data_IF_392167888798
#
_entry.id   IF_392167888798
#
_cell.length_a   1.000
_cell.length_b   1.000
_cell.length_c   1.000
_cell.angle_alpha   90.00
_cell.angle_beta   90.00
_cell.angle_gamma   90.00
#
_symmetry.space_group_name_H-M   'P 1'
#
loop_
_entity.id
_entity.type
_entity.pdbx_description
1 polymer ?
#
# COMPACT_ATOMS: atom_id res chain seq x y z
N UNK A 1 20.79 7.43 15.92
CA UNK A 1 19.71 7.07 15.14
C UNK A 1 19.29 8.80 14.90
N UNK A 2 19.68 9.53 13.87
CA UNK A 2 19.25 11.02 13.31
C UNK A 2 18.50 10.32 11.81
N UNK A 3 16.97 10.72 12.29
CA UNK A 3 16.41 10.71 10.74
C UNK A 3 16.50 12.02 9.80
N UNK A 4 16.80 12.24 8.69
CA UNK A 4 16.90 13.30 7.52
C UNK A 4 16.62 13.91 8.28
N UNK A 5 17.55 15.47 8.11
CA UNK A 5 16.68 17.00 8.82
C UNK A 5 15.49 17.19 8.32
N UNK A 6 13.84 17.19 9.00
CA UNK A 6 12.85 17.43 8.78
C UNK A 6 12.78 18.92 7.60
N UNK A 7 12.67 18.75 6.47
CA UNK A 7 11.88 20.00 5.79
C UNK A 7 10.71 19.94 5.79
N UNK A 8 10.12 20.82 6.56
CA UNK A 8 8.18 21.04 6.42
C UNK A 8 7.74 20.73 5.14
N UNK A 9 6.82 20.32 4.51
CA UNK A 9 6.41 20.32 3.58
C UNK A 9 5.71 21.48 3.50
N UNK A 10 5.64 21.86 2.17
CA UNK A 10 5.12 23.29 1.44
C UNK A 10 3.73 23.48 2.08
N UNK A 11 3.06 24.79 2.15
CA UNK A 11 1.73 24.76 2.27
C UNK A 11 0.76 24.11 1.40
N UNK A 12 -0.75 23.71 1.80
CA UNK A 12 -1.36 22.79 0.63
C UNK A 12 -2.78 22.69 1.31
N UNK A 13 -3.68 22.21 0.63
CA UNK A 13 -4.65 21.89 1.23
C UNK A 13 -4.48 20.10 2.13
N UNK A 14 -5.10 20.34 3.03
CA UNK A 14 -5.26 19.10 3.76
C UNK A 14 -6.03 17.77 3.28
N UNK A 15 -5.23 16.94 2.81
CA UNK A 15 -6.43 15.45 2.74
C UNK A 15 -7.31 15.20 3.09
N UNK A 16 -8.42 15.15 2.35
CA UNK A 16 -10.03 14.49 3.41
C UNK A 16 -9.51 13.59 4.12
N UNK A 17 -10.55 13.13 5.12
CA UNK A 17 -10.38 12.04 5.85
C UNK A 17 -11.28 10.79 5.39
N UNK A 18 -10.46 10.20 4.21
CA UNK A 18 -10.90 8.94 3.69
C UNK A 18 -10.70 7.90 4.11
N UNK A 19 -11.65 6.83 3.87
CA UNK A 19 -11.15 5.59 3.56
C UNK A 19 -10.54 5.02 2.30
N UNK A 20 -9.44 4.39 1.82
CA UNK A 20 -9.20 4.11 0.45
C UNK A 20 -8.19 2.80 0.10
N UNK A 21 -9.27 1.71 -0.52
CA UNK A 21 -8.96 0.40 -0.54
C UNK A 21 -9.20 -0.42 0.88
N UNK A 22 -10.06 -0.14 1.74
CA UNK A 22 -10.43 -0.63 2.59
C UNK A 22 -9.78 -0.49 3.97
N UNK A 23 -8.46 0.62 4.12
CA UNK A 23 -7.62 1.06 5.06
C UNK A 23 -7.58 2.50 5.08
N UNK A 24 -7.83 3.51 5.80
CA UNK A 24 -6.98 4.95 6.44
C UNK A 24 -5.67 5.59 6.21
N UNK A 25 -4.60 5.30 4.76
CA UNK A 25 -3.39 6.13 5.48
C UNK A 25 -3.34 6.89 6.66
N UNK A 26 -2.20 6.85 7.42
CA UNK A 26 -2.21 7.73 8.00
C UNK A 26 -2.67 7.57 9.06
N UNK A 27 -3.52 6.97 9.58
CA UNK A 27 -4.65 6.13 10.38
C UNK A 27 -4.64 4.78 11.23
N UNK A 28 -4.49 3.62 9.90
CA UNK A 28 -4.86 2.44 10.23
C UNK A 28 -3.66 2.01 10.84
N UNK A 29 -3.71 1.46 11.58
CA UNK A 29 -2.61 0.49 12.74
C UNK A 29 -1.68 -0.71 11.83
N UNK A 30 -0.61 -0.87 13.00
CA UNK A 30 -0.13 -2.41 12.18
C UNK A 30 -1.03 -3.33 12.44
N UNK A 31 -1.70 -3.33 13.68
CA UNK A 31 -2.66 -4.92 14.13
C UNK A 31 -3.72 -4.45 13.39
N UNK A 32 -4.66 -3.26 13.07
CA UNK A 32 -5.92 -3.24 12.66
C UNK A 32 -5.88 -3.78 10.80
N UNK A 33 -4.47 -3.34 10.26
CA UNK A 33 -4.47 -4.06 8.89
C UNK A 33 -3.89 -5.11 8.61
N UNK A 34 -3.55 -6.01 10.00
CA UNK A 34 -3.31 -7.60 9.71
C UNK A 34 -4.70 -8.26 10.05
N UNK A 35 -5.68 -7.12 11.33
CA UNK A 35 -7.11 -7.61 11.50
C UNK A 35 -7.65 -7.70 9.96
N UNK A 36 -7.21 -6.72 9.64
CA UNK A 36 -8.17 -6.44 7.87
C UNK A 36 -7.40 -7.68 6.64
N UNK A 37 -6.35 -8.00 6.51
CA UNK A 37 -5.13 -8.88 6.07
C UNK A 37 -6.29 -10.30 6.14
N UNK A 38 -6.58 -10.93 7.59
CA UNK A 38 -6.95 -11.85 7.75
C UNK A 38 -8.48 -12.22 7.57
N UNK A 39 -9.21 -10.96 7.86
CA UNK A 39 -10.83 -10.89 7.59
C UNK A 39 -11.02 -11.17 6.18
N UNK A 40 -10.16 -10.81 5.20
CA UNK A 40 -9.90 -11.25 3.93
C UNK A 40 -9.16 -12.03 3.19
N UNK A 41 -8.65 -13.00 4.05
CA UNK A 41 -7.85 -14.37 3.66
C UNK A 41 -6.61 -13.77 2.91
N UNK A 42 -6.16 -12.62 2.87
CA UNK A 42 -5.02 -12.31 1.95
C UNK A 42 -3.70 -13.06 2.40
N UNK A 43 -2.85 -13.62 2.01
CA UNK A 43 -1.73 -13.87 2.36
C UNK A 43 -0.70 -13.20 1.95
N UNK A 44 0.45 -12.25 3.18
CA UNK A 44 0.64 -11.13 2.84
C UNK A 44 2.35 -11.55 3.65
N UNK A 45 3.77 -11.11 2.94
CA UNK A 45 4.90 -11.98 3.18
C UNK A 45 5.29 -10.13 3.79
N UNK A 46 5.80 -10.24 4.67
CA UNK A 46 6.89 -8.94 5.57
C UNK A 46 8.34 -9.13 3.92
N UNK A 47 8.43 -8.15 3.49
CA UNK A 47 9.29 -8.44 2.61
C UNK A 47 10.39 -6.91 2.42
N UNK A 48 10.48 -6.11 4.01
CA UNK A 48 10.81 -5.15 4.33
C UNK A 48 12.70 -5.96 4.41
N UNK A 49 13.88 -5.09 4.38
CA UNK A 49 14.92 -5.06 4.10
C UNK A 49 15.37 -5.85 5.53
N UNK A 50 14.76 -6.30 6.85
CA UNK A 50 15.12 -6.39 7.74
C UNK A 50 14.17 -7.66 7.75
N UNK A 51 13.19 -7.88 7.54
CA UNK A 51 12.73 -9.17 7.10
C UNK A 51 13.36 -10.56 6.09
N UNK A 52 13.38 -9.63 4.97
CA UNK A 52 14.36 -10.38 4.01
C UNK A 52 15.77 -10.97 4.46
N UNK A 53 16.53 -10.14 5.34
CA UNK A 53 17.87 -10.65 6.22
C UNK A 53 17.39 -11.80 6.46
N UNK A 54 16.24 -11.93 7.73
CA UNK A 54 16.13 -12.65 8.99
C UNK A 54 15.87 -13.42 7.60
N UNK A 55 14.95 -13.70 6.56
CA UNK A 55 14.48 -14.99 6.26
C UNK A 55 15.89 -15.80 5.37
N UNK A 56 16.68 -14.60 5.31
CA UNK A 56 18.07 -15.50 4.32
C UNK A 56 19.33 -15.68 5.51
N UNK A 57 19.04 -15.38 6.48
CA UNK A 57 20.07 -16.39 7.80
C UNK A 57 19.51 -17.42 8.58
N UNK A 58 18.06 -17.23 7.93
CA UNK A 58 17.55 -18.70 8.51
C UNK A 58 17.61 -19.81 7.63
N UNK A 59 17.47 -19.61 6.45
CA UNK A 59 17.76 -20.32 4.92
C UNK A 59 18.92 -20.90 5.17
N UNK A 60 20.36 -20.23 5.68
CA UNK A 60 21.42 -20.15 5.79
C UNK A 60 21.81 -21.54 6.97
N UNK A 61 21.43 -20.97 8.29
CA UNK A 61 21.26 -22.17 9.42
C UNK A 61 21.10 -23.17 8.73
N UNK A 62 19.75 -23.24 8.71
CA UNK A 62 19.42 -24.54 8.27
C UNK A 62 20.06 -25.54 6.95
N UNK A 63 20.47 -24.81 5.75
CA UNK A 63 21.48 -25.52 4.97
C UNK A 63 22.71 -25.78 6.10
N UNK A 64 23.33 -25.16 6.55
CA UNK A 64 24.65 -25.25 7.21
C UNK A 64 23.93 -26.35 8.09
N UNK A 65 23.06 -26.78 9.03
CA UNK A 65 22.31 -27.95 9.88
C UNK A 65 22.73 -28.68 9.02
N UNK A 66 21.99 -28.91 7.77
CA UNK A 66 21.59 -30.30 6.84
C UNK A 66 23.05 -30.52 6.30
N UNK A 67 23.97 -29.55 5.91
CA UNK A 67 25.72 -29.86 5.46
C UNK A 67 26.12 -30.75 6.83
N UNK A 68 26.34 -30.37 7.66
CA UNK A 68 26.56 -30.95 9.15
C UNK A 68 26.17 -32.36 8.98
N UNK A 69 24.81 -32.11 9.01
CA UNK A 69 24.08 -33.82 9.44
C UNK A 69 24.69 -34.68 7.96
N UNK A 70 25.26 -34.16 7.11
CA UNK A 70 25.95 -35.06 5.60
C UNK A 70 27.12 -35.21 5.81
N UNK A 71 27.60 -34.78 7.14
CA UNK A 71 29.18 -34.88 6.93
C UNK A 71 30.42 -33.73 6.50
N UNK A 72 29.68 -32.76 5.74
CA UNK A 72 30.28 -31.70 5.30
C UNK A 72 30.75 -30.80 5.70
N UNK A 73 32.06 -30.69 6.50
CA UNK A 73 32.72 -29.84 7.47
C UNK A 73 32.82 -28.53 6.86
N UNK A 74 32.99 -28.37 5.11
CA UNK A 74 33.76 -27.19 4.78
C UNK A 74 32.55 -26.34 4.17
N UNK A 75 31.86 -26.70 4.14
CA UNK A 75 30.96 -25.61 3.79
C UNK A 75 30.64 -24.70 4.63
N UNK A 76 30.93 -24.46 5.75
CA UNK A 76 30.76 -23.80 7.25
C UNK A 76 31.68 -22.21 7.03
N UNK A 77 31.99 -21.73 6.02
CA UNK A 77 32.97 -20.63 5.46
C UNK A 77 31.99 -19.13 5.47
N UNK A 78 30.99 -19.56 5.61
CA UNK A 78 29.66 -18.64 5.69
C UNK A 78 28.87 -17.55 6.77
N UNK A 79 29.63 -18.60 8.21
CA UNK A 79 28.90 -18.18 9.15
C UNK A 79 29.71 -16.50 9.72
N UNK A 80 30.51 -16.08 9.50
CA UNK A 80 30.75 -14.65 9.39
C UNK A 80 29.94 -13.64 9.31
N UNK A 81 29.10 -13.46 8.03
CA UNK A 81 28.18 -12.58 7.73
C UNK A 81 26.42 -13.25 8.41
N UNK A 82 26.32 -14.01 8.77
CA UNK A 82 25.21 -14.42 9.31
C UNK A 82 25.11 -13.97 10.79
N UNK A 83 25.62 -13.58 11.62
CA UNK A 83 25.62 -12.86 13.15
C UNK A 83 26.20 -11.34 12.84
N UNK A 84 26.08 -11.01 11.32
CA UNK A 84 26.54 -9.42 11.65
C UNK A 84 25.43 -8.83 11.16
N UNK A 85 24.78 -7.96 12.22
CA UNK A 85 24.03 -6.55 12.31
C UNK A 85 24.44 -5.48 11.17
N UNK A 86 23.51 -5.85 10.50
CA UNK A 86 23.80 -4.50 8.95
C UNK A 86 22.34 -3.49 9.58
N UNK A 87 22.70 -1.99 8.61
CA UNK A 87 22.29 -1.16 8.79
C UNK A 87 20.72 -1.31 8.20
N UNK A 88 20.50 -2.87 7.56
CA UNK A 88 19.44 -2.67 6.85
C UNK A 88 18.44 -4.35 8.01
N UNK A 89 19.27 -4.33 8.92
CA UNK A 89 18.30 -4.62 10.15
C UNK A 89 18.02 -3.88 11.48
N UNK A 90 18.41 -3.07 11.44
CA UNK A 90 17.95 -1.76 12.07
C UNK A 90 16.85 -0.86 11.52
N UNK A 91 16.74 -1.04 10.17
CA UNK A 91 15.35 -0.30 9.60
C UNK A 91 14.04 -0.75 10.06
N UNK A 92 13.38 0.19 10.74
CA UNK A 92 12.19 -0.31 11.58
C UNK A 92 10.66 -0.67 10.59
N UNK A 93 11.26 -0.02 8.95
CA UNK A 93 10.10 -0.33 8.28
C UNK A 93 9.66 -1.69 7.82
N UNK A 94 7.72 -1.30 7.71
CA UNK A 94 7.99 -3.38 7.69
C UNK A 94 6.83 -2.70 6.22
N UNK A 95 7.16 -3.72 5.09
CA UNK A 95 6.37 -3.82 4.20
C UNK A 95 5.65 -5.18 3.65
N UNK A 96 4.54 -4.94 3.91
CA UNK A 96 3.41 -6.19 3.56
C UNK A 96 3.25 -6.54 2.67
N UNK A 97 4.03 -6.99 1.75
CA UNK A 97 3.58 -7.76 -0.06
C UNK A 97 2.42 -8.54 -0.62
N UNK A 98 1.12 -8.76 -0.18
CA UNK A 98 0.37 -9.62 -0.81
C UNK A 98 0.38 -9.69 -2.53
N UNK A 99 0.92 -10.75 -2.95
CA UNK A 99 1.00 -11.54 -4.42
C UNK A 99 -0.35 -12.09 -4.29
N UNK A 100 -0.79 -12.13 -5.42
CA UNK A 100 -2.09 -13.03 -6.61
C UNK A 100 -3.22 -12.48 -5.61
N UNK A 101 -3.18 -11.32 -5.20
CA UNK A 101 -4.40 -10.89 -4.78
C UNK A 101 -5.84 -10.21 -5.56
N UNK A 102 -6.88 -11.48 -4.82
CA UNK A 102 -8.30 -11.30 -5.72
C UNK A 102 -8.97 -9.84 -5.60
N UNK A 103 -8.54 -8.96 -6.33
CA UNK A 103 -9.21 -7.46 -6.16
C UNK A 103 -10.33 -7.34 -5.70
N UNK A 104 -11.55 -7.99 -5.80
CA UNK A 104 -12.60 -8.04 -5.41
C UNK A 104 -12.64 -8.41 -3.78
N UNK A 105 -11.58 -9.36 -3.74
CA UNK A 105 -11.72 -9.45 -1.67
C UNK A 105 -11.21 -7.94 -1.31
N UNK A 106 -10.60 -6.94 -1.87
CA UNK A 106 -10.26 -5.59 -1.30
C UNK A 106 -11.43 -5.06 -0.60
N UNK A 107 -12.64 -5.52 -1.40
CA UNK A 107 -13.95 -4.77 -0.83
C UNK A 107 -14.30 -3.55 -0.51
N UNK A 108 -13.61 -2.82 -1.30
CA UNK A 108 -13.53 -0.97 -1.01
C UNK A 108 -14.66 -0.69 -2.15
N UNK A 109 -14.73 -0.84 -3.35
CA UNK A 109 -15.10 -1.06 -4.26
C UNK A 109 -15.70 -2.22 -5.77
N UNK A 110 -16.94 -1.92 -6.32
CA UNK A 110 -16.69 -2.86 -7.64
C UNK A 110 -15.25 -2.71 -7.99
N UNK A 111 -14.66 -4.02 -8.40
CA UNK A 111 -13.12 -3.56 -9.20
C UNK A 111 -13.47 -5.39 -10.21
N UNK A 112 -12.97 -4.97 -11.03
CA UNK A 112 -12.49 -6.19 -11.98
C UNK A 112 -12.20 -7.05 -11.44
N UNK A 113 -12.85 -8.29 -12.03
CA UNK A 113 -12.43 -9.17 -11.59
C UNK A 113 -10.76 -9.85 -12.12
N UNK A 114 -10.18 -8.96 -11.22
CA UNK A 114 -8.75 -9.62 -12.01
C UNK A 114 -7.27 -10.19 -10.30
N UNK A 115 -6.46 -10.43 -10.62
CA UNK A 115 -5.46 -10.25 -9.68
C UNK A 115 -4.36 -9.05 -10.01
N UNK A 116 -4.10 -9.12 -8.67
CA UNK A 116 -2.84 -8.34 -8.75
C UNK A 116 -1.53 -8.55 -7.14
N UNK A 117 -1.17 -7.34 -6.74
CA UNK A 117 0.16 -7.38 -5.75
C UNK A 117 -0.71 -6.27 -5.02
N UNK A 118 -0.96 -6.00 -3.81
CA UNK A 118 -1.22 -5.36 -2.99
C UNK A 118 -0.09 -4.99 -1.93
N UNK A 119 0.61 -3.87 -1.93
CA UNK A 119 1.69 -3.48 -0.97
C UNK A 119 1.23 -2.54 0.12
N UNK A 120 1.98 -2.93 1.22
CA UNK A 120 1.70 -1.58 2.32
C UNK A 120 2.48 -1.57 3.16
N UNK A 121 2.94 -0.50 3.45
CA UNK A 121 4.06 0.01 3.61
C UNK A 121 3.74 0.82 5.40
N UNK A 122 4.75 0.78 6.16
CA UNK A 122 4.45 1.41 7.30
C UNK A 122 6.37 1.69 7.66
N UNK A 123 6.23 2.85 8.37
CA UNK A 123 7.63 3.27 8.63
C UNK A 123 8.40 2.87 10.05
N UNK A 124 7.56 2.08 10.91
CA UNK A 124 7.41 0.88 11.91
C UNK A 124 6.08 0.71 12.37
N UNK A 125 6.27 -0.32 12.84
CA UNK A 125 5.23 -1.31 13.42
C UNK A 125 4.29 0.19 14.20
N UNK A 126 4.90 0.89 14.98
CA UNK A 126 4.56 1.53 16.19
C UNK A 126 3.79 3.00 15.44
N UNK A 127 3.74 2.92 14.34
CA UNK A 127 3.26 4.22 13.40
C UNK A 127 2.09 3.43 12.66
N UNK A 128 1.04 4.72 12.08
CA UNK A 128 0.47 4.55 11.22
C UNK A 128 0.76 3.66 10.19
N UNK A 129 -0.41 3.25 9.26
CA UNK A 129 0.23 3.11 7.74
C UNK A 129 0.49 3.90 6.96
N UNK A 130 1.03 3.91 6.37
CA UNK A 130 1.86 5.01 5.57
C UNK A 130 1.85 4.83 3.81
N UNK A 131 1.54 4.26 3.13
CA UNK A 131 1.06 4.07 1.96
C UNK A 131 1.02 2.51 1.55
N UNK A 132 0.01 2.87 0.39
CA UNK A 132 -0.77 1.35 0.06
C UNK A 132 -0.90 1.68 -1.48
N UNK A 133 -0.50 0.34 -2.23
CA UNK A 133 -0.23 0.54 -3.70
C UNK A 133 -0.64 -0.82 -4.00
N UNK A 134 -1.85 -1.01 -5.02
CA UNK A 134 -2.22 -2.06 -5.80
C UNK A 134 -2.24 -2.00 -6.98
N UNK A 135 -1.34 -2.76 -7.55
CA UNK A 135 -0.61 -3.28 -9.18
C UNK A 135 -1.03 -4.46 -9.78
N UNK A 136 -1.68 -4.32 -10.96
CA UNK A 136 -2.32 -5.12 -11.79
C UNK A 136 -1.90 -4.93 -13.18
N UNK A 137 -1.44 -6.30 -13.65
CA UNK A 137 -1.01 -6.14 -14.76
C UNK A 137 -1.96 -7.25 -16.00
N UNK A 138 -2.38 -6.22 -16.70
CA UNK A 138 -3.16 -6.65 -18.11
C UNK A 138 -2.25 -6.95 -19.27
N UNK A 139 -2.55 -7.95 -19.85
CA UNK A 139 -1.75 -8.65 -21.28
C UNK A 139 -1.94 -7.44 -22.56
N UNK A 140 -0.99 -7.16 -23.38
CA UNK A 140 -1.60 -6.08 -24.51
C UNK A 140 -3.08 -6.28 -25.29
N UNK A 141 -3.45 -7.51 -25.26
CA UNK A 141 -4.60 -7.82 -25.80
C UNK A 141 -6.05 -7.33 -25.07
N UNK A 142 -5.48 -7.06 -23.75
CA UNK A 142 -6.83 -6.74 -22.78
C UNK A 142 -6.82 -4.90 -22.74
N UNK A 143 -6.59 -4.53 -23.89
CA UNK A 143 -5.92 -2.89 -23.60
C UNK A 143 -7.85 -2.38 -23.30
N UNK A 144 -8.59 -2.69 -23.78
CA UNK A 144 -9.89 -2.54 -23.11
C UNK A 144 -10.42 -2.35 -22.00
N UNK A 145 -10.19 -3.68 -21.18
CA UNK A 145 -10.18 -4.19 -19.35
C UNK A 145 -9.26 -3.12 -18.75
N UNK A 146 -8.03 -3.01 -19.10
CA UNK A 146 -7.51 -1.74 -18.59
C UNK A 146 -7.28 -0.70 -18.50
N UNK A 147 -7.89 0.34 -19.46
CA UNK A 147 -8.43 1.25 -19.83
C UNK A 147 -9.99 1.41 -18.89
N UNK A 148 -11.02 0.28 -19.08
CA UNK A 148 -12.42 0.26 -17.96
C UNK A 148 -11.79 0.53 -16.22
N UNK A 149 -10.67 -0.29 -16.35
CA UNK A 149 -9.99 -0.35 -14.59
C UNK A 149 -9.20 1.30 -14.23
N UNK A 150 -8.46 1.88 -15.45
CA UNK A 150 -7.92 3.01 -15.58
C UNK A 150 -9.02 3.83 -14.74
N UNK A 151 -10.31 4.07 -15.64
CA UNK A 151 -11.19 5.24 -15.73
C UNK A 151 -12.37 4.81 -14.43
N UNK A 152 -12.42 3.58 -13.90
CA UNK A 152 -13.18 3.29 -12.59
C UNK A 152 -12.38 3.69 -11.22
N UNK A 153 -10.74 3.49 -12.15
CA UNK A 153 -9.52 3.80 -9.94
C UNK A 153 -9.73 5.38 -10.40
N UNK A 154 -9.59 5.92 -11.66
CA UNK A 154 -9.97 7.62 -11.52
C UNK A 154 -10.93 7.79 -10.81
N UNK A 155 -12.33 7.69 -11.40
CA UNK A 155 -13.15 7.98 -10.85
C UNK A 155 -13.72 7.54 -9.25
N UNK A 156 -13.57 6.74 -8.89
CA UNK A 156 -13.26 5.82 -7.24
C UNK A 156 -12.37 7.25 -6.48
N UNK A 157 -10.90 7.59 -7.04
CA UNK A 157 -10.16 8.18 -6.43
C UNK A 157 -10.75 10.18 -6.49
N UNK A 158 -11.39 10.55 -7.74
CA UNK A 158 -11.95 11.46 -7.67
C UNK A 158 -12.96 11.88 -7.25
N UNK A 159 -13.86 10.68 -6.86
CA UNK A 159 -14.75 10.93 -5.51
C UNK A 159 -14.47 10.56 -4.29
N UNK A 160 -13.61 10.02 -3.77
CA UNK A 160 -12.56 10.25 -2.60
C UNK A 160 -11.86 11.53 -2.01
N UNK A 161 -10.97 12.14 -3.55
CA UNK A 161 -10.34 12.76 -3.10
C UNK A 161 -10.33 14.13 -3.88
N UNK A 162 -11.30 14.45 -4.84
CA UNK A 162 -11.86 15.38 -5.42
C UNK A 162 -11.42 15.34 -7.42
N UNK A 163 -10.93 16.26 -7.62
CA UNK A 163 -10.54 16.56 -8.91
C UNK A 163 -9.11 16.59 -8.98
N UNK A 164 -7.96 15.55 -9.62
CA UNK A 164 -6.78 15.43 -10.20
C UNK A 164 -6.08 16.81 -9.58
N UNK A 165 -4.99 17.09 -9.24
CA UNK A 165 -4.05 18.24 -9.35
C UNK A 165 -2.90 18.24 -10.33
N UNK A 166 -2.96 17.33 -10.58
CA UNK A 166 -1.98 17.00 -12.15
C UNK A 166 -2.45 15.80 -12.90
N UNK A 167 -2.60 16.07 -14.36
CA UNK A 167 -2.88 15.32 -15.19
C UNK A 167 -1.93 14.59 -16.38
N UNK A 168 -1.17 13.75 -16.44
CA UNK A 168 -0.17 13.52 -17.35
C UNK A 168 -0.66 12.43 -18.35
N UNK A 169 -0.31 13.38 -19.70
CA UNK A 169 -1.59 12.64 -20.69
C UNK A 169 -2.78 12.40 -20.96
N UNK A 170 -3.25 12.17 -21.79
CA UNK A 170 -4.89 11.91 -22.01
C UNK A 170 -5.11 10.33 -22.00
N UNK A 171 -6.13 9.53 -21.30
CA UNK A 171 -6.12 8.82 -21.84
C UNK A 171 -6.51 8.01 -22.96
N UNK A 172 -6.13 7.34 -23.72
CA UNK A 172 -6.49 6.83 -24.78
C UNK A 172 -8.07 7.08 -25.42
N UNK A 173 -8.98 7.45 -26.73
CA UNK A 173 -9.96 7.22 -27.00
C UNK A 173 -9.81 5.47 -27.14
N UNK A 174 -11.60 5.13 -26.64
CA UNK A 174 -12.15 3.55 -27.54
C UNK A 174 -11.75 3.36 -28.26
N UNK A 175 -10.89 2.41 -28.31
CA UNK A 175 -10.63 1.69 -29.43
C UNK A 175 -8.94 1.73 -30.02
N UNK A 176 -8.80 2.88 -28.96
CA UNK A 176 -7.30 3.14 -29.41
C UNK A 176 -6.52 2.83 -28.31
N UNK A 177 -5.41 2.58 -28.88
CA UNK A 177 -4.23 1.63 -27.77
C UNK A 177 -3.11 3.06 -27.14
N UNK A 178 -2.73 2.05 -25.94
CA UNK A 178 -1.60 2.85 -25.07
C UNK A 178 -0.13 2.75 -25.56
N UNK A 179 -0.01 4.21 -26.18
CA UNK A 179 1.31 4.50 -26.35
C UNK A 179 2.39 3.78 -25.55
N UNK A 180 3.38 2.86 -26.02
CA UNK A 180 4.50 2.06 -25.12
C UNK A 180 5.60 3.22 -24.74
N UNK A 181 5.57 3.02 -23.26
CA UNK A 181 6.75 3.92 -22.60
C UNK A 181 6.56 4.79 -22.32
N UNK A 182 5.02 5.68 -22.34
CA UNK A 182 4.16 7.02 -22.60
C UNK A 182 3.13 6.98 -21.08
N UNK A 183 3.42 7.16 -20.06
CA UNK A 183 2.35 6.68 -18.99
C UNK A 183 1.52 7.85 -19.13
N UNK A 184 -0.03 7.05 -18.47
CA UNK A 184 -1.14 7.68 -18.52
C UNK A 184 -1.38 7.97 -16.80
N UNK A 185 -1.52 9.00 -16.22
CA UNK A 185 -1.08 9.62 -14.94
C UNK A 185 -2.08 10.20 -14.36
N UNK A 186 -2.60 10.48 -12.88
CA UNK A 186 -3.63 11.21 -12.43
C UNK A 186 -2.73 11.74 -10.84
N UNK A 187 -2.90 12.47 -10.17
CA UNK A 187 -2.06 13.22 -9.22
C UNK A 187 -2.98 13.63 -8.17
N UNK A 188 -2.93 13.37 -6.83
CA UNK A 188 -4.05 14.12 -6.22
C UNK A 188 -2.84 14.38 -5.08
N UNK A 189 -1.96 15.67 -4.86
CA UNK A 189 -1.25 16.05 -3.90
C UNK A 189 -2.11 17.21 -2.71
N UNK A 190 -1.96 16.79 -1.80
CA UNK A 190 -2.20 17.25 -0.39
C UNK A 190 -0.95 17.17 0.49
N UNK A 191 -1.21 18.22 1.39
CA UNK A 191 0.21 18.46 2.26
C UNK A 191 0.43 17.50 3.26
N UNK A 192 -0.63 16.31 3.30
CA UNK A 192 -0.17 15.06 4.10
C UNK A 192 -1.45 13.66 3.68
N UNK A 193 -1.16 13.88 2.53
CA UNK A 193 -1.98 12.72 1.67
C UNK A 193 -1.78 13.01 0.05
N UNK A 194 -1.31 11.92 -0.59
CA UNK A 194 -1.33 11.62 -2.21
C UNK A 194 -1.92 10.62 -2.47
N UNK A 195 -2.63 10.65 -3.61
CA UNK A 195 -3.23 9.91 -4.24
C UNK A 195 -2.28 10.12 -5.80
N UNK A 196 -2.38 8.74 -6.36
CA UNK A 196 -1.52 8.16 -7.89
C UNK A 196 -2.90 7.21 -8.55
N UNK A 197 -3.19 7.54 -9.45
CA UNK A 197 -3.57 6.18 -10.65
C UNK A 197 -2.48 6.50 -11.89
N UNK A 198 -1.72 5.52 -12.46
CA UNK A 198 -1.26 5.27 -13.62
C UNK A 198 -1.00 4.10 -13.96
N UNK A 199 -1.06 4.18 -15.89
CA UNK A 199 -1.18 2.68 -16.12
C UNK A 199 -0.23 3.17 -17.25
N UNK A 200 1.00 2.35 -17.50
CA UNK A 200 1.90 2.09 -18.47
C UNK A 200 2.04 0.70 -19.17
N UNK A 201 2.08 1.34 -20.19
CA UNK A 201 2.55 0.12 -21.44
C UNK A 201 3.75 -0.24 -22.09
N UNK A 202 4.38 -1.41 -21.43
CA UNK A 202 5.77 -2.05 -20.91
C UNK A 202 5.66 -3.20 -22.47
N UNK A 203 6.55 -3.26 -23.40
CA UNK A 203 6.31 -4.60 -24.48
C UNK A 203 4.91 -4.95 -24.44
N UNK A 204 4.99 -6.43 -23.79
CA UNK A 204 3.88 -7.17 -24.27
C UNK A 204 2.39 -7.13 -23.36
N UNK A 205 2.36 -5.82 -22.01
CA UNK A 205 1.67 -6.07 -21.01
C UNK A 205 1.17 -4.50 -20.93
N UNK A 206 0.11 -4.16 -19.95
CA UNK A 206 -0.02 -2.75 -19.56
C UNK A 206 -0.29 -3.22 -18.08
N UNK A 207 1.04 -2.09 -17.16
CA UNK A 207 0.96 -2.10 -15.62
C UNK A 207 -0.11 -0.88 -14.89
N UNK A 208 -1.11 -1.28 -14.52
CA UNK A 208 -2.24 -0.11 -13.51
C UNK A 208 -1.62 -0.12 -12.24
N UNK A 209 -1.21 1.11 -12.00
CA UNK A 209 -0.67 1.24 -10.46
C UNK A 209 -2.09 1.86 -9.86
N UNK A 210 -2.19 2.21 -8.83
CA UNK A 210 -2.80 2.83 -7.97
C UNK A 210 -2.17 3.12 -6.24
N UNK A 211 -1.84 4.32 -5.87
CA UNK A 211 -1.04 4.45 -4.88
C UNK A 211 -1.98 5.51 -4.30
N UNK A 212 -1.72 5.36 -2.73
CA UNK A 212 -2.25 5.98 -1.75
C UNK A 212 -1.66 6.15 -0.55
N UNK A 213 -1.07 7.22 -0.12
CA UNK A 213 -0.36 7.38 1.23
C UNK A 213 0.01 8.57 1.54
N UNK A 214 0.85 9.17 2.53
CA UNK A 214 1.27 9.74 3.51
C UNK A 214 2.86 10.48 2.02
N UNK A 215 2.71 11.54 2.05
CA UNK A 215 4.16 12.14 1.29
C UNK A 215 5.24 12.23 1.97
N UNK A 216 6.59 11.99 1.57
CA UNK A 216 8.01 11.87 2.39
C UNK A 216 8.16 13.12 1.89
N UNK A 217 8.73 14.27 2.77
CA UNK A 217 8.46 14.33 4.02
C UNK A 217 7.07 14.23 5.20
N UNK A 218 6.75 14.21 6.39
CA UNK A 218 4.84 14.63 6.85
C UNK A 218 5.25 15.55 7.33
N UNK A 219 4.56 16.59 7.44
CA UNK A 219 4.46 17.71 8.33
C UNK A 219 4.32 17.62 9.58
N UNK A 220 5.04 18.31 10.28
CA UNK A 220 4.89 18.53 11.61
C UNK A 220 3.43 19.11 12.13
N UNK A 221 2.41 18.58 12.96
CA UNK A 221 0.67 19.11 13.25
C UNK A 221 0.31 18.69 12.36
N UNK A 222 0.55 17.49 11.50
CA UNK A 222 -0.09 16.83 10.63
C UNK A 222 -1.22 15.95 11.16
N UNK A 223 -1.34 15.55 12.49
CA UNK A 223 -2.35 14.57 13.40
C UNK A 223 -3.55 14.91 12.57
N UNK A 224 -3.99 13.12 12.38
CA UNK A 224 -5.19 13.20 11.50
C UNK A 224 -6.17 13.84 12.31
N UNK A 225 -7.15 14.97 11.95
CA UNK A 225 -7.93 15.34 12.77
C UNK A 225 -8.94 13.59 13.50
N UNK A 226 -9.25 13.98 14.49
CA UNK A 226 -10.07 12.98 15.06
C UNK A 226 -11.20 12.76 14.78
N UNK A 227 -12.05 12.12 14.51
CA UNK A 227 -13.63 12.11 14.15
C UNK A 227 -14.05 11.97 15.15
N UNK A 228 -14.68 12.91 15.79
CA UNK A 228 -15.15 13.57 16.76
C UNK A 228 -16.25 11.54 17.36
N UNK A 229 -15.98 11.15 18.23
CA UNK A 229 -16.97 9.69 18.50
C UNK A 229 -18.53 10.05 18.20
N UNK A 230 -19.16 9.38 17.33
CA UNK A 230 -20.45 9.29 17.74
C UNK A 230 -21.29 9.38 18.63
N UNK A 231 -21.86 10.79 18.59
CA UNK A 231 -22.52 11.36 19.80
C UNK A 231 -23.63 9.69 20.30
N UNK A 232 -23.11 9.47 21.62
CA UNK A 232 -23.60 8.26 22.23
C UNK A 232 -25.52 9.48 22.19
N UNK A 233 -26.59 8.10 21.12
CA UNK A 233 -27.99 8.17 21.63
C UNK A 233 -28.57 8.21 23.04
N UNK A 234 -28.51 9.78 23.29
CA UNK A 234 -29.40 9.28 24.60
C UNK A 234 -30.36 8.65 24.57
N UNK A 235 -30.22 7.79 25.68
CA UNK A 235 -31.76 6.55 25.85
C UNK A 235 -32.98 7.67 26.09
N UNK A 236 -33.50 7.35 24.85
CA UNK A 236 -35.26 7.84 25.03
C UNK A 236 -35.98 7.63 26.35
N UNK A 237 -36.39 8.69 27.32
CA UNK A 237 -37.07 9.09 28.14
C UNK A 237 -37.78 7.65 27.78
N UNK A 238 -38.39 7.22 28.86
CA UNK A 238 -39.49 6.31 29.10
C UNK A 238 -41.08 6.83 28.74
N UNK A 239 -41.54 6.66 27.93
CA UNK A 239 -43.06 7.11 27.53
C UNK A 239 -44.01 7.26 28.68
N UNK A 240 -44.47 8.46 29.33
CA UNK A 240 -45.82 7.77 30.48
C UNK A 240 -47.03 7.47 29.90
N UNK A 241 -46.53 6.06 29.96
CA UNK A 241 -48.27 5.55 29.83
C UNK A 241 -49.39 6.50 30.23
N UNK A 242 -49.82 7.09 29.77
CA UNK A 242 -51.58 7.50 30.36
C UNK A 242 -52.73 7.34 30.45
N UNK A 243 -53.49 7.35 31.82
CA UNK A 243 -54.75 6.30 31.72
C UNK A 243 -55.97 6.93 30.98
#
# INVERSE_FOLDING_TARGET
>A
DVLPEFTEPGDGPRGPATTLIGLAPARSTYAEVQAWIAKKGLSCKDTSPRALMADMRDKQVAKMREAEAKGDADGASGASWLYRVTEYDKQPGVRLACEDVALDKLGDRERPAHTGRLLLIFDSKALPLRHIAVQRHYQATEQAAARADFLATEAALTAALGKPTEVRTEVPAEGAEFVMLKPVRRDWKFADLQGKVSILRLNHGLSLFEEVGVPWPVRVGAAPTAVPAPAEATPAAPEKAAP
#
